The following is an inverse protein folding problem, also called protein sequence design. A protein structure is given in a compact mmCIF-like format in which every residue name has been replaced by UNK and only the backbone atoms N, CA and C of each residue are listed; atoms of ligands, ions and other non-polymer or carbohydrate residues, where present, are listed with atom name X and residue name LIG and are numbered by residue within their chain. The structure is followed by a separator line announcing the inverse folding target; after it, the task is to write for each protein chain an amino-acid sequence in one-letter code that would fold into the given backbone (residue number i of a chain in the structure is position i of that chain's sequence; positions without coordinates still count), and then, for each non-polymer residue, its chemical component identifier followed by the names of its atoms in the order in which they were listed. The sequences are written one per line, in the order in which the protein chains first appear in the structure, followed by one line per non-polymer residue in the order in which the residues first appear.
data_IF_347355161566
#
_entry.id   IF_347355161566
#
_cell.length_a   1.000
_cell.length_b   1.000
_cell.length_c   1.000
_cell.angle_alpha   90.00
_cell.angle_beta   90.00
_cell.angle_gamma   90.00
#
_symmetry.space_group_name_H-M   'P 1'
#
loop_
_entity.id
_entity.type
_entity.pdbx_description
1 polymer ?
#
# COMPACT_ATOMS: atom_id res chain seq x y z
N UNK A 1 -31.28 49.88 1.07
CA UNK A 1 -31.35 49.09 1.49
C UNK A 1 -31.38 47.76 0.84
N UNK A 2 -31.85 47.76 -0.56
CA UNK A 2 -31.86 46.70 -1.31
C UNK A 2 -30.70 45.90 -2.09
N UNK A 3 -29.55 46.75 -2.09
CA UNK A 3 -27.92 46.56 -2.11
C UNK A 3 -27.37 45.63 -1.47
N UNK A 4 -27.28 45.69 0.07
CA UNK A 4 -27.13 45.02 0.77
C UNK A 4 -27.70 42.91 0.79
N UNK A 5 -29.12 43.19 0.40
CA UNK A 5 -29.50 41.97 0.21
C UNK A 5 -29.15 41.28 -1.51
N UNK A 6 -28.90 42.05 -2.33
CA UNK A 6 -28.60 41.58 -3.44
C UNK A 6 -26.63 41.00 -3.51
N UNK A 7 -26.36 41.36 -2.52
CA UNK A 7 -24.82 41.89 -2.22
C UNK A 7 -24.71 40.09 -1.28
N UNK A 8 -25.70 39.57 -0.37
CA UNK A 8 -25.62 38.59 0.64
C UNK A 8 -25.99 37.25 0.07
N UNK A 9 -26.98 37.34 -1.44
CA UNK A 9 -27.72 36.35 -2.18
C UNK A 9 -26.38 36.17 -2.83
N UNK A 10 -25.58 37.19 -3.70
CA UNK A 10 -24.55 36.46 -4.48
C UNK A 10 -23.26 35.66 -3.96
N UNK A 11 -23.29 36.52 -2.38
CA UNK A 11 -22.22 35.36 -1.62
C UNK A 11 -22.44 34.00 -1.54
N UNK A 12 -24.27 34.00 -1.31
CA UNK A 12 -24.87 32.65 -0.60
C UNK A 12 -25.13 31.96 -1.82
N UNK A 13 -25.05 32.01 -3.03
CA UNK A 13 -24.67 31.67 -4.36
C UNK A 13 -23.72 30.87 -4.53
N UNK A 14 -22.43 31.68 -4.73
CA UNK A 14 -20.73 31.59 -4.31
C UNK A 14 -20.53 30.78 -3.46
N UNK A 15 -21.30 30.56 -2.52
CA UNK A 15 -20.64 29.62 -1.57
C UNK A 15 -21.51 28.22 -1.60
N UNK A 16 -23.00 28.21 -2.02
CA UNK A 16 -23.41 26.87 -2.27
C UNK A 16 -22.82 26.45 -3.58
N UNK A 17 -22.64 27.19 -4.66
CA UNK A 17 -21.88 26.34 -5.65
C UNK A 17 -20.17 26.11 -5.59
N UNK A 18 -19.61 26.61 -4.56
CA UNK A 18 -17.94 26.62 -4.73
C UNK A 18 -18.21 24.70 -3.71
N UNK A 19 -19.13 24.46 -2.63
CA UNK A 19 -19.32 23.59 -1.82
C UNK A 19 -20.18 22.28 -3.20
N UNK A 20 -20.63 23.03 -3.80
CA UNK A 20 -21.27 21.76 -5.07
C UNK A 20 -20.11 21.30 -5.54
N UNK A 21 -19.11 22.17 -6.43
CA UNK A 21 -18.31 21.65 -6.82
C UNK A 21 -17.32 20.74 -6.09
N UNK A 22 -17.06 21.13 -4.98
CA UNK A 22 -15.95 20.11 -3.78
C UNK A 22 -17.00 19.04 -3.34
N UNK A 23 -18.20 18.81 -3.60
CA UNK A 23 -18.51 17.08 -3.45
C UNK A 23 -18.71 16.24 -4.54
N UNK A 24 -18.47 17.24 -5.83
CA UNK A 24 -18.17 16.56 -6.95
C UNK A 24 -17.04 15.58 -6.93
N UNK A 25 -15.89 16.59 -6.42
CA UNK A 25 -14.90 15.69 -6.61
C UNK A 25 -14.87 14.60 -6.58
N UNK A 26 -14.46 13.71 -7.46
CA UNK A 26 -14.32 11.59 -7.05
C UNK A 26 -13.08 12.08 -6.22
N UNK A 27 -13.20 11.19 -5.11
CA UNK A 27 -11.85 11.20 -4.67
C UNK A 27 -11.21 10.28 -5.56
N UNK A 28 -9.57 10.54 -5.46
CA UNK A 28 -8.97 10.26 -6.26
C UNK A 28 -8.80 8.80 -6.31
N UNK A 29 -9.21 8.11 -7.54
CA UNK A 29 -9.53 6.52 -7.87
C UNK A 29 -8.33 6.24 -7.31
N UNK A 30 -8.45 4.78 -6.22
CA UNK A 30 -7.05 4.51 -5.80
C UNK A 30 -6.90 3.63 -6.99
N UNK A 31 -5.18 4.21 -6.91
CA UNK A 31 -4.28 3.36 -8.43
C UNK A 31 -4.34 1.88 -7.60
N UNK A 32 -5.30 0.47 -8.49
CA UNK A 32 -5.29 -0.90 -8.59
C UNK A 32 -3.74 -0.93 -9.07
N UNK A 33 -2.83 -1.49 -8.29
CA UNK A 33 -1.55 -2.49 -8.79
C UNK A 33 -1.84 -3.59 -8.44
N UNK A 34 -1.51 -4.44 -9.40
CA UNK A 34 -1.12 -5.95 -9.45
C UNK A 34 0.14 -6.18 -9.35
N UNK A 35 0.81 -6.52 -8.32
CA UNK A 35 2.09 -7.84 -8.01
C UNK A 35 1.94 -8.57 -7.66
N UNK A 36 2.57 -9.83 -8.51
CA UNK A 36 2.91 -11.12 -8.38
C UNK A 36 4.14 -11.57 -7.43
N UNK A 37 3.81 -12.24 -6.54
CA UNK A 37 4.62 -12.34 -5.27
C UNK A 37 5.45 -14.05 -5.64
N UNK A 38 6.05 -13.56 -6.41
CA UNK A 38 7.24 -15.08 -6.29
C UNK A 38 7.61 -15.35 -5.46
N UNK A 39 7.66 -17.01 -4.60
CA UNK A 39 9.39 -17.16 -3.26
C UNK A 39 10.47 -17.16 -4.45
N UNK A 40 11.59 -16.45 -3.72
CA UNK A 40 12.61 -17.08 -4.48
C UNK A 40 13.20 -18.22 -4.81
N UNK A 41 12.42 -19.71 -4.02
CA UNK A 41 12.65 -20.79 -4.67
C UNK A 41 11.87 -21.50 -5.54
N UNK A 42 10.43 -20.71 -5.83
CA UNK A 42 9.53 -21.55 -6.24
C UNK A 42 9.93 -21.90 -7.79
N UNK A 43 11.26 -21.60 -8.19
CA UNK A 43 11.60 -22.07 -9.64
C UNK A 43 12.83 -23.44 -9.45
N UNK A 44 13.27 -23.67 -7.91
CA UNK A 44 14.01 -24.25 -7.56
C UNK A 44 13.93 -26.57 -7.76
N UNK A 45 12.36 -26.34 -7.60
CA UNK A 45 12.43 -27.69 -8.04
C UNK A 45 12.59 -28.55 -6.53
N UNK A 46 12.46 -27.66 -5.66
CA UNK A 46 12.93 -28.44 -4.15
C UNK A 46 11.57 -29.49 -3.77
N UNK A 47 12.15 -30.37 -3.22
CA UNK A 47 11.03 -31.67 -2.96
C UNK A 47 10.24 -30.91 -1.32
N UNK A 48 9.34 -31.28 -0.94
CA UNK A 48 8.46 -31.59 0.36
C UNK A 48 9.45 -31.50 1.72
N UNK A 49 10.67 -32.44 1.33
CA UNK A 49 11.61 -32.67 2.71
C UNK A 49 12.57 -31.42 2.37
N UNK A 50 12.98 -31.21 1.46
CA UNK A 50 14.01 -29.78 1.13
C UNK A 50 13.86 -28.13 1.95
N UNK A 51 12.26 -28.38 1.38
CA UNK A 51 11.35 -27.26 2.01
C UNK A 51 11.33 -27.55 3.21
N UNK A 52 10.51 -28.42 4.07
CA UNK A 52 10.57 -29.03 5.30
C UNK A 52 12.05 -28.51 6.46
N UNK A 53 13.13 -29.02 5.63
CA UNK A 53 14.66 -28.66 5.95
C UNK A 53 14.94 -27.35 5.95
N UNK A 54 14.49 -26.40 4.79
CA UNK A 54 14.59 -25.01 5.19
C UNK A 54 13.41 -24.33 6.00
N UNK A 55 12.62 -25.03 5.87
CA UNK A 55 11.41 -24.73 6.77
C UNK A 55 12.08 -24.49 8.93
N UNK A 56 12.93 -25.58 8.36
CA UNK A 56 13.40 -25.61 10.05
C UNK A 56 14.13 -24.79 11.05
N UNK A 57 14.96 -23.63 9.36
CA UNK A 57 15.97 -22.95 9.97
C UNK A 57 14.78 -21.38 9.63
N UNK A 58 13.52 -21.45 9.10
CA UNK A 58 13.16 -20.25 8.84
C UNK A 58 12.07 -19.57 9.72
N UNK A 59 11.05 -21.01 10.58
CA UNK A 59 9.99 -20.64 10.95
C UNK A 59 9.21 -21.21 10.20
N UNK A 60 8.41 -22.48 10.99
CA UNK A 60 7.35 -23.35 10.00
C UNK A 60 5.64 -22.61 9.32
N UNK A 61 5.99 -22.33 8.46
CA UNK A 61 5.03 -21.54 7.38
C UNK A 61 4.14 -22.61 6.48
N UNK A 62 2.92 -22.77 6.72
CA UNK A 62 1.99 -23.45 5.53
C UNK A 62 2.06 -22.08 4.18
N UNK A 63 2.47 -23.53 3.24
CA UNK A 63 2.60 -22.83 1.78
C UNK A 63 0.65 -22.43 1.48
N UNK A 64 0.79 -21.40 2.05
CA UNK A 64 -0.58 -20.89 1.17
C UNK A 64 -0.18 -21.04 -0.39
N UNK A 65 -0.89 -21.11 -0.83
CA UNK A 65 -0.99 -21.33 -2.57
C UNK A 65 -1.21 -19.30 -2.71
N UNK A 66 -0.05 -19.26 -4.07
CA UNK A 66 0.08 -18.03 -4.53
C UNK A 66 -1.50 -17.49 -5.04
N UNK A 67 -2.24 -17.39 -3.67
CA UNK A 67 -3.43 -16.29 -4.58
C UNK A 67 -3.04 -15.02 -4.69
N UNK A 68 -3.66 -14.72 -5.98
CA UNK A 68 -3.56 -12.78 -6.11
C UNK A 68 -3.61 -12.27 -4.72
N UNK A 69 -2.91 -11.10 -4.26
CA UNK A 69 -3.38 -10.33 -3.16
C UNK A 69 -3.82 -9.16 -3.85
N UNK A 70 -4.92 -8.59 -3.33
CA UNK A 70 -4.44 -6.72 -3.93
C UNK A 70 -4.50 -6.04 -2.45
N UNK A 71 -3.48 -5.11 -2.33
CA UNK A 71 -2.77 -4.61 -1.29
C UNK A 71 -3.86 -2.76 -1.94
N UNK A 72 -4.46 -2.02 -0.61
CA UNK A 72 -4.31 -0.48 -1.25
C UNK A 72 -2.86 0.35 -1.41
N UNK A 73 -2.58 0.67 -2.08
CA UNK A 73 -1.19 1.74 -2.20
C UNK A 73 -1.83 3.14 -2.06
N UNK A 74 -1.60 4.00 -1.11
CA UNK A 74 -1.36 5.07 -0.85
C UNK A 74 -0.24 6.18 -0.89
N UNK A 75 -0.35 7.56 -1.41
CA UNK A 75 0.57 8.35 -0.63
C UNK A 75 0.80 7.97 0.84
N UNK A 76 1.98 8.28 1.00
CA UNK A 76 2.69 8.43 2.62
C UNK A 76 4.07 9.33 2.82
N UNK A 77 4.46 9.39 4.08
CA UNK A 77 5.67 9.78 4.26
C UNK A 77 6.86 8.62 5.09
N UNK A 78 7.66 8.32 4.10
CA UNK A 78 9.26 7.68 5.08
C UNK A 78 10.16 8.58 4.84
N UNK A 79 10.45 8.61 6.19
CA UNK A 79 11.79 9.50 7.12
C UNK A 79 11.89 10.43 6.48
N UNK A 80 11.08 11.32 6.09
CA UNK A 80 11.43 13.21 5.29
C UNK A 80 11.15 13.01 4.14
N UNK A 81 10.53 11.89 3.21
CA UNK A 81 10.15 12.15 1.92
C UNK A 81 8.65 12.18 1.68
N UNK A 82 7.91 13.43 1.25
CA UNK A 82 6.43 13.27 0.94
C UNK A 82 6.03 12.77 -0.44
N UNK A 83 7.00 12.43 -0.91
CA UNK A 83 6.55 11.66 -1.99
C UNK A 83 6.42 10.56 -2.25
N UNK A 84 6.31 9.79 -1.36
CA UNK A 84 6.90 8.18 -1.85
C UNK A 84 5.10 7.40 -1.52
N UNK A 85 5.19 6.24 -2.38
CA UNK A 85 3.41 5.52 -2.26
C UNK A 85 3.81 4.29 -1.39
N UNK A 86 3.01 4.15 -0.80
CA UNK A 86 2.77 2.95 0.37
C UNK A 86 2.26 1.57 -0.22
N UNK A 87 2.71 0.34 -0.01
CA UNK A 87 2.06 -0.76 -0.23
C UNK A 87 2.08 -1.48 1.65
N UNK A 88 0.94 -1.67 1.60
CA UNK A 88 0.75 -2.67 2.99
C UNK A 88 0.59 -3.88 2.66
N UNK A 89 1.54 -4.94 3.61
CA UNK A 89 1.27 -6.35 4.20
C UNK A 89 1.69 -7.32 4.92
N UNK A 90 1.29 -8.41 5.44
CA UNK A 90 1.88 -8.95 6.23
C UNK A 90 2.97 -9.93 5.90
N UNK A 91 4.23 -9.65 6.45
CA UNK A 91 5.52 -10.42 6.11
C UNK A 91 5.69 -11.35 7.27
N UNK A 92 5.52 -13.00 6.47
CA UNK A 92 5.79 -13.88 8.08
C UNK A 92 4.83 -14.69 7.83
N UNK A 93 5.05 -15.85 8.41
CA UNK A 93 3.57 -17.53 9.45
C UNK A 93 4.55 -18.26 10.38
N UNK A 94 3.46 -18.56 10.95
CA UNK A 94 1.54 -18.55 11.17
C UNK A 94 1.44 -17.00 11.34
N UNK A 95 1.77 -16.31 12.15
CA UNK A 95 1.63 -14.81 12.44
C UNK A 95 2.41 -13.80 11.54
N UNK A 96 1.79 -13.03 10.87
CA UNK A 96 2.48 -12.13 9.78
C UNK A 96 2.49 -11.00 10.43
N UNK A 97 4.00 -10.10 10.29
CA UNK A 97 3.99 -8.79 10.69
C UNK A 97 3.80 -7.88 9.74
N UNK A 98 2.82 -6.79 10.22
CA UNK A 98 2.12 -5.72 9.11
C UNK A 98 3.58 -4.90 9.11
N UNK A 99 3.69 -4.90 7.80
CA UNK A 99 4.99 -4.02 7.44
C UNK A 99 4.17 -2.41 6.29
N UNK A 100 4.60 -1.58 6.10
CA UNK A 100 4.41 -0.47 5.21
C UNK A 100 5.65 -0.73 4.25
N UNK A 101 5.83 -0.47 2.97
CA UNK A 101 7.08 -0.66 1.85
C UNK A 101 7.05 0.90 1.09
N UNK A 102 7.88 1.09 0.92
CA UNK A 102 8.33 2.30 -0.67
C UNK A 102 7.80 1.51 -1.58
N UNK A 103 6.85 1.78 -2.54
CA UNK A 103 6.69 0.94 -3.76
C UNK A 103 7.66 1.81 -4.86
N UNK A 104 8.71 1.14 -5.17
CA UNK A 104 9.76 1.45 -6.38
C UNK A 104 9.53 0.64 -7.56
N UNK A 105 9.18 1.06 -8.47
CA UNK A 105 8.45 0.49 -9.73
C UNK A 105 9.81 0.43 -10.46
N UNK A 106 11.43 1.20 -10.38
CA UNK A 106 12.43 0.37 -10.58
C UNK A 106 13.28 -0.76 -10.17
N UNK A 107 12.50 -1.15 -9.34
CA UNK A 107 12.97 -2.37 -8.85
C UNK A 107 12.50 -3.83 -9.05
N UNK A 108 12.83 -5.14 -8.80
CA UNK A 108 12.23 -6.33 -9.20
C UNK A 108 12.29 -6.98 -7.47
N UNK A 109 12.63 -6.34 -6.44
CA UNK A 109 13.31 -7.01 -5.31
C UNK A 109 12.30 -6.46 -4.21
N UNK A 110 11.81 -7.08 -3.34
CA UNK A 110 11.45 -6.94 -2.21
C UNK A 110 12.14 -7.09 -0.94
N UNK A 111 12.53 -5.78 -0.01
CA UNK A 111 13.42 -6.11 0.80
C UNK A 111 12.92 -4.86 1.99
N UNK A 112 13.59 -5.81 3.50
CA UNK A 112 13.22 -4.98 4.80
C UNK A 112 14.45 -5.21 5.67
N UNK A 113 14.57 -4.04 6.29
CA UNK A 113 15.85 -3.80 7.30
C UNK A 113 15.32 -4.73 8.02
N UNK A 114 16.50 -6.15 8.50
CA UNK A 114 16.42 -6.56 9.69
C UNK A 114 16.63 -5.90 10.88
N UNK A 115 16.60 -6.26 12.08
CA UNK A 115 16.72 -5.65 13.39
C UNK A 115 18.19 -6.53 14.26
N UNK A 116 18.96 -6.38 14.82
CA UNK A 116 19.34 -5.08 14.70
C UNK A 116 19.96 -4.87 13.45
N UNK A 117 19.63 -3.61 12.98
CA UNK A 117 20.31 -2.74 12.08
C UNK A 117 22.04 -2.54 12.13
N UNK A 118 22.45 -3.23 11.84
CA UNK A 118 23.90 -2.66 11.58
C UNK A 118 24.25 -1.30 11.14
N UNK A 119 24.84 0.04 12.31
CA UNK A 119 25.12 0.91 12.48
C UNK A 119 26.25 0.98 10.55
#
# INVERSE_FOLDING_TARGET
MEDSSMSQLLFSVLFLTMLLITSAIPAASALTLRADLTHVDSERGFTRWELASLRHRGGAGNYYGQHPTTAPVAPGTVRHADTEYLIHFGIGTPRPHQVALTLDTGSDLVWTQCTPCLR
#
